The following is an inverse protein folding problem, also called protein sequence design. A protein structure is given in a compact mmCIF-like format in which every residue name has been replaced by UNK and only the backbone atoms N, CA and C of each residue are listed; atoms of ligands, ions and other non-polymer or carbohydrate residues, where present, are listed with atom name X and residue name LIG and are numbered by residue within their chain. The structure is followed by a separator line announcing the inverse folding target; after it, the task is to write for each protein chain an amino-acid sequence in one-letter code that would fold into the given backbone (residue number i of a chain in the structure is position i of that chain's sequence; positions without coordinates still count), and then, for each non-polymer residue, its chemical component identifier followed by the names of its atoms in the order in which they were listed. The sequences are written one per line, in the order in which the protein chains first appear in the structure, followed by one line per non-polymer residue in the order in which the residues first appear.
data_IF_183578803853
#
_entry.id   IF_183578803853
#
_cell.length_a   1.000
_cell.length_b   1.000
_cell.length_c   1.000
_cell.angle_alpha   90.00
_cell.angle_beta   90.00
_cell.angle_gamma   90.00
#
_symmetry.space_group_name_H-M   'P 1'
#
loop_
_entity.id
_entity.type
_entity.pdbx_description
1 polymer ?
#
# COMPACT_ATOMS: atom_id res chain seq x y z
N UNK A 1 -6.61 62.82 -8.63
CA UNK A 1 -6.90 61.90 -9.03
C UNK A 1 -6.22 60.33 -8.97
N UNK A 2 -6.05 59.16 -8.45
CA UNK A 2 -6.00 57.88 -8.69
C UNK A 2 -4.12 57.62 -8.70
N UNK A 3 -3.54 57.73 -8.19
CA UNK A 3 -1.97 57.11 -8.22
C UNK A 3 -0.89 56.61 -7.51
N UNK A 4 -1.52 56.66 -5.83
CA UNK A 4 -0.56 55.97 -5.18
C UNK A 4 -1.55 54.88 -4.55
N UNK A 5 -2.59 54.16 -4.44
CA UNK A 5 -3.69 53.32 -3.86
C UNK A 5 -3.15 51.86 -4.57
N UNK A 6 -2.46 52.05 -5.76
CA UNK A 6 -2.34 50.68 -6.58
C UNK A 6 -1.44 49.82 -6.36
N UNK A 7 -0.62 50.51 -5.47
CA UNK A 7 0.69 49.48 -5.30
C UNK A 7 0.40 48.47 -3.58
N UNK A 8 -0.64 48.70 -3.00
CA UNK A 8 -0.61 47.41 -2.15
C UNK A 8 -1.46 46.45 -1.79
N UNK A 9 -1.85 46.05 -3.03
CA UNK A 9 -2.38 45.16 -3.25
C UNK A 9 -1.66 43.91 -3.83
N UNK A 10 -0.99 44.00 -4.51
CA UNK A 10 0.09 43.26 -5.11
C UNK A 10 0.79 41.88 -4.29
N UNK A 11 0.84 42.35 -3.27
CA UNK A 11 1.61 41.39 -2.78
C UNK A 11 0.43 40.23 -2.46
N UNK A 12 0.05 39.40 -3.60
CA UNK A 12 -0.37 38.23 -3.79
C UNK A 12 0.00 37.14 -3.09
N UNK A 13 -0.08 36.44 -2.41
CA UNK A 13 -0.79 34.97 -2.29
C UNK A 13 0.64 34.47 -3.14
N UNK A 14 0.52 33.31 -2.49
CA UNK A 14 1.97 31.85 -2.66
C UNK A 14 2.82 32.52 -1.49
N UNK A 15 3.11 32.37 0.04
CA UNK A 15 3.72 31.23 0.53
C UNK A 15 3.31 30.46 0.87
N UNK A 16 2.92 29.44 -0.07
CA UNK A 16 3.06 27.86 0.60
C UNK A 16 4.00 27.59 0.62
N UNK A 17 4.19 27.41 2.26
CA UNK A 17 5.35 27.00 2.77
C UNK A 17 5.28 25.08 2.73
N UNK A 18 5.76 24.67 1.40
CA UNK A 18 5.68 23.46 1.09
C UNK A 18 7.05 23.79 2.56
N UNK A 19 6.60 23.05 3.61
CA UNK A 19 7.65 22.13 4.62
C UNK A 19 8.01 20.74 4.07
N UNK A 20 8.99 21.42 3.47
CA UNK A 20 9.96 19.80 3.02
C UNK A 20 10.55 19.50 3.83
N UNK A 21 9.60 18.61 4.39
CA UNK A 21 10.60 17.82 5.85
C UNK A 21 10.87 16.78 4.91
N UNK A 22 12.65 16.97 4.33
CA UNK A 22 13.14 16.36 3.91
C UNK A 22 13.45 15.20 5.11
N UNK A 23 12.50 14.22 5.43
CA UNK A 23 12.51 13.24 5.80
C UNK A 23 13.21 11.62 4.55
N UNK A 24 14.74 12.49 5.05
CA UNK A 24 15.31 11.38 4.50
C UNK A 24 15.21 9.83 5.69
N UNK A 25 13.66 9.55 6.11
CA UNK A 25 13.54 8.37 6.73
C UNK A 25 13.03 7.98 4.97
N UNK A 26 12.84 6.75 4.55
CA UNK A 26 12.51 6.27 3.67
C UNK A 26 10.68 6.23 3.40
N UNK A 27 9.91 7.28 3.05
CA UNK A 27 8.43 6.25 3.58
C UNK A 27 8.38 5.26 2.64
N UNK A 28 7.83 4.42 3.40
CA UNK A 28 7.63 3.22 2.29
C UNK A 28 6.19 3.49 1.65
N UNK A 29 6.33 2.51 0.84
CA UNK A 29 5.78 2.92 -0.70
C UNK A 29 4.38 1.59 -0.22
N UNK A 30 3.34 2.29 -0.56
CA UNK A 30 2.13 2.02 0.00
C UNK A 30 1.04 1.43 -1.76
N UNK A 31 0.96 0.18 -1.80
CA UNK A 31 0.12 -0.64 -2.92
C UNK A 31 -1.44 -0.58 -2.43
N UNK A 32 -2.29 -0.66 -3.25
CA UNK A 32 -3.93 -1.07 -2.55
C UNK A 32 -4.45 -1.45 -3.68
N UNK A 33 -5.07 -2.43 -3.78
CA UNK A 33 -6.00 -3.25 -4.64
C UNK A 33 -6.98 -4.39 -4.35
N UNK A 34 -7.70 -4.86 -5.18
CA UNK A 34 -8.13 -5.71 -5.10
C UNK A 34 -7.95 -7.05 -6.27
N UNK A 35 -8.27 -8.39 -5.34
CA UNK A 35 -8.48 -9.39 -6.37
C UNK A 35 -9.50 -10.25 -6.49
N UNK A 36 -9.97 -11.51 -7.52
CA UNK A 36 -10.93 -11.94 -7.33
C UNK A 36 -10.87 -13.33 -6.28
N UNK A 37 -11.93 -13.70 -5.59
CA UNK A 37 -11.61 -14.94 -5.04
C UNK A 37 -11.24 -16.35 -5.05
N UNK A 38 -10.44 -16.33 -6.30
CA UNK A 38 -9.85 -17.31 -6.65
C UNK A 38 -9.11 -18.22 -6.31
N UNK A 39 -8.96 -20.07 -6.45
CA UNK A 39 -8.90 -20.74 -5.92
C UNK A 39 -7.04 -20.68 -5.83
N UNK A 40 -6.44 -19.99 -7.07
CA UNK A 40 -5.05 -19.79 -6.93
C UNK A 40 -4.71 -19.01 -5.85
N UNK A 41 -5.33 -17.53 -5.91
CA UNK A 41 -5.28 -16.75 -5.38
C UNK A 41 -5.25 -17.36 -3.37
N UNK A 42 -6.04 -18.19 -3.42
CA UNK A 42 -6.43 -17.89 -1.67
C UNK A 42 -5.41 -18.80 -1.05
N UNK A 43 -4.77 -20.03 -2.09
CA UNK A 43 -3.74 -20.83 -2.04
C UNK A 43 -3.02 -20.30 -1.90
N UNK A 44 -2.40 -19.52 -2.58
CA UNK A 44 -0.91 -18.35 -2.62
C UNK A 44 -0.82 -17.72 -1.23
N UNK A 45 -2.37 -17.16 -0.74
CA UNK A 45 -2.30 -16.69 0.76
C UNK A 45 -3.06 -17.74 1.87
N UNK A 46 -2.60 -18.70 1.58
CA UNK A 46 -3.12 -20.06 2.53
C UNK A 46 -4.40 -19.76 3.01
N UNK A 47 -5.26 -19.08 2.37
CA UNK A 47 -6.71 -19.24 2.44
C UNK A 47 -7.59 -20.45 2.25
N UNK A 48 -8.58 -21.02 3.39
CA UNK A 48 -9.00 -22.42 2.82
C UNK A 48 -9.92 -22.46 1.20
N UNK A 49 -9.34 -23.20 0.51
CA UNK A 49 -10.06 -23.03 -0.60
C UNK A 49 -12.04 -22.84 -1.03
N UNK A 50 -12.05 -23.82 -0.11
CA UNK A 50 -13.70 -24.33 0.20
C UNK A 50 -14.01 -22.76 0.63
N UNK A 51 -13.78 -21.98 1.44
CA UNK A 51 -14.16 -20.66 1.97
C UNK A 51 -14.70 -20.14 0.54
N UNK A 52 -16.46 -19.77 0.87
CA UNK A 52 -16.89 -18.30 0.02
C UNK A 52 -16.44 -16.92 0.35
N UNK A 53 -15.81 -16.58 -1.25
CA UNK A 53 -14.79 -15.10 -1.07
C UNK A 53 -15.35 -14.51 -2.40
N UNK A 54 -15.70 -13.62 -2.34
CA UNK A 54 -15.94 -12.84 -3.36
C UNK A 54 -14.93 -12.58 -4.44
N UNK A 55 -14.05 -11.33 -3.45
CA UNK A 55 -12.87 -10.52 -3.69
C UNK A 55 -11.92 -11.09 -2.15
N UNK A 56 -11.21 -10.23 -2.55
CA UNK A 56 -10.08 -10.05 -1.71
C UNK A 56 -9.27 -8.80 -1.58
N UNK A 57 -9.43 -8.11 -0.99
CA UNK A 57 -8.86 -7.09 -0.80
C UNK A 57 -7.11 -6.74 0.05
N UNK A 58 -6.38 -5.90 -0.56
CA UNK A 58 -5.10 -5.89 -0.28
C UNK A 58 -4.03 -4.44 -0.51
N UNK A 59 -4.00 -4.69 1.00
CA UNK A 59 -2.71 -3.38 1.63
C UNK A 59 -1.08 -4.25 1.55
N UNK A 60 -0.29 -3.13 0.20
CA UNK A 60 1.20 -4.45 0.62
C UNK A 60 1.73 -3.00 0.67
N UNK A 61 2.43 -2.68 1.84
CA UNK A 61 3.18 -1.45 2.06
C UNK A 61 4.58 -2.49 2.39
N UNK A 62 5.95 -1.57 0.74
CA UNK A 62 7.44 -1.67 0.70
C UNK A 62 7.75 -0.80 1.89
N UNK A 63 8.62 -1.22 2.80
CA UNK A 63 9.84 -0.40 3.73
C UNK A 63 11.51 -0.64 3.25
N UNK A 64 11.87 0.46 3.82
CA UNK A 64 13.44 0.34 4.08
C UNK A 64 13.83 0.77 5.22
N UNK A 65 14.93 -0.16 5.67
CA UNK A 65 15.14 -0.05 7.16
C UNK A 65 16.49 0.96 7.09
N UNK A 66 16.59 1.75 8.00
CA UNK A 66 18.06 2.28 8.06
C UNK A 66 19.04 1.37 7.82
N UNK A 67 19.19 0.58 7.70
CA UNK A 67 20.24 -0.65 7.87
C UNK A 67 20.59 -1.32 6.28
N UNK A 68 19.30 -0.54 5.65
CA UNK A 68 19.44 -1.07 3.98
C UNK A 68 18.16 -2.08 3.84
N UNK A 69 17.76 -2.67 5.20
CA UNK A 69 16.64 -4.01 4.90
C UNK A 69 15.31 -3.86 4.16
N UNK A 70 15.05 -4.81 3.39
CA UNK A 70 13.72 -4.25 2.76
C UNK A 70 12.72 -5.37 3.10
N UNK A 71 12.16 -5.16 3.76
CA UNK A 71 10.73 -5.53 4.45
C UNK A 71 9.46 -5.36 3.82
N UNK A 72 8.73 -6.22 3.80
CA UNK A 72 7.26 -5.88 3.60
C UNK A 72 6.38 -6.12 4.35
N UNK A 73 4.88 -5.17 4.46
CA UNK A 73 3.85 -6.38 4.51
C UNK A 73 2.55 -5.76 4.55
N UNK A 74 1.65 -7.05 4.03
CA UNK A 74 0.88 -7.49 3.44
C UNK A 74 -0.51 -7.37 3.73
N UNK A 75 -1.41 -6.33 4.10
CA UNK A 75 -2.51 -6.51 4.98
C UNK A 75 -3.95 -6.99 4.27
N UNK A 76 -4.49 -7.90 4.16
CA UNK A 76 -5.70 -8.55 3.50
C UNK A 76 -7.24 -8.42 4.26
N UNK A 77 -8.34 -8.13 3.43
CA UNK A 77 -9.12 -8.16 3.80
C UNK A 77 -10.00 -9.40 3.11
N UNK A 78 -10.62 -10.56 3.34
CA UNK A 78 -11.79 -10.85 2.47
C UNK A 78 -12.43 -11.53 3.07
N UNK A 79 -13.94 -12.09 1.86
CA UNK A 79 -15.11 -12.41 2.49
C UNK A 79 -16.00 -12.27 1.55
N UNK A 80 -17.53 -12.77 1.94
CA UNK A 80 -18.25 -12.20 0.61
C UNK A 80 -18.41 -11.12 0.86
N UNK A 81 -19.56 -10.60 -0.44
CA UNK A 81 -19.55 -8.76 -0.55
C UNK A 81 -20.85 -8.82 0.09
N UNK A 82 -20.40 -7.46 1.10
CA UNK A 82 -22.34 -7.22 1.14
C UNK A 82 -22.92 -6.56 0.31
N UNK A 83 -24.21 -6.52 -0.41
CA UNK A 83 -25.10 -5.91 -1.25
C UNK A 83 -24.88 -4.57 -0.64
N UNK A 84 -25.24 -3.69 -1.68
CA UNK A 84 -25.34 -1.82 -1.61
C UNK A 84 -24.49 -1.32 -0.42
N UNK A 85 -23.25 -2.14 -0.26
CA UNK A 85 -22.25 -1.36 0.62
C UNK A 85 -20.15 -1.61 0.05
N UNK A 86 -19.76 -1.20 -0.14
CA UNK A 86 -18.15 -1.65 -0.29
C UNK A 86 -17.22 -2.31 0.67
N UNK A 87 -18.60 -3.14 1.21
CA UNK A 87 -17.76 -4.21 2.50
C UNK A 87 -18.02 -5.79 2.69
N UNK A 88 -17.39 -6.41 3.34
CA UNK A 88 -17.73 -7.37 3.59
C UNK A 88 -18.94 -7.79 4.46
N UNK A 89 -19.90 -8.75 4.03
CA UNK A 89 -20.28 -9.38 5.17
C UNK A 89 -19.83 -9.68 6.09
N UNK A 90 -20.38 -9.43 7.95
CA UNK A 90 -19.74 -9.06 9.06
C UNK A 90 -18.33 -8.15 9.31
N UNK A 91 -17.70 -7.74 8.12
CA UNK A 91 -16.75 -6.80 8.11
C UNK A 91 -15.65 -7.36 6.98
N UNK A 92 -15.52 -9.06 7.08
CA UNK A 92 -14.98 -9.76 6.76
C UNK A 92 -13.59 -10.33 7.24
N UNK A 93 -12.92 -11.19 7.23
CA UNK A 93 -11.59 -11.96 7.54
C UNK A 93 -10.32 -10.93 7.46
N UNK A 94 -9.65 -10.88 8.35
CA UNK A 94 -8.29 -9.82 8.25
C UNK A 94 -7.18 -11.08 8.52
N UNK A 95 -6.39 -11.07 7.24
CA UNK A 95 -4.72 -11.67 7.41
C UNK A 95 -4.07 -10.37 7.41
N UNK A 96 -2.89 -10.71 8.26
CA UNK A 96 -1.53 -10.14 7.75
C UNK A 96 -0.49 -11.10 7.70
N UNK A 97 0.69 -10.38 6.47
CA UNK A 97 1.76 -11.18 6.31
C UNK A 97 3.09 -10.32 5.95
N UNK A 98 4.03 -10.80 6.59
CA UNK A 98 5.41 -9.93 6.73
C UNK A 98 6.25 -10.75 6.10
N UNK A 99 7.50 -10.28 5.49
CA UNK A 99 8.69 -10.74 5.10
C UNK A 99 9.53 -9.47 4.38
N UNK A 100 10.50 -10.66 3.99
CA UNK A 100 11.99 -9.24 3.62
C UNK A 100 11.72 -9.88 1.84
N UNK A 101 12.04 -8.73 0.97
CA UNK A 101 12.18 -8.84 -0.26
C UNK A 101 13.51 -8.16 -0.78
N UNK A 102 13.66 -8.97 -1.62
CA UNK A 102 14.81 -8.71 -3.15
C UNK A 102 14.26 -7.59 -4.27
N UNK A 103 15.01 -6.93 -4.67
CA UNK A 103 14.28 -6.37 -5.91
C UNK A 103 15.98 -7.02 -6.31
N UNK A 104 15.82 -7.59 -8.31
CA UNK A 104 16.89 -7.90 -8.85
C UNK A 104 16.22 -7.46 -10.16
N UNK A 105 17.55 -6.32 -10.77
CA UNK A 105 17.27 -6.30 -12.31
C UNK A 105 17.62 -7.82 -13.29
N UNK A 106 16.62 -8.06 -14.00
CA UNK A 106 16.99 -9.26 -14.87
C UNK A 106 17.75 -8.77 -16.04
N UNK A 107 18.79 -9.57 -16.70
CA UNK A 107 19.59 -9.03 -17.76
C UNK A 107 18.62 -8.52 -18.70
N UNK A 108 17.26 -8.52 -19.22
CA UNK A 108 16.10 -7.74 -19.48
C UNK A 108 16.12 -6.43 -19.41
N UNK A 109 16.12 -6.21 -18.41
CA UNK A 109 15.80 -5.07 -17.55
C UNK A 109 14.48 -4.91 -17.00
N UNK A 110 13.77 -6.13 -16.54
CA UNK A 110 12.58 -6.65 -15.98
C UNK A 110 13.25 -6.29 -14.38
N UNK A 111 12.32 -6.04 -13.27
CA UNK A 111 12.18 -6.24 -12.06
C UNK A 111 11.53 -7.14 -11.45
N UNK A 112 12.48 -8.38 -11.01
CA UNK A 112 12.29 -9.59 -10.28
C UNK A 112 11.59 -8.91 -8.63
N UNK A 113 10.87 -9.45 -8.07
CA UNK A 113 10.43 -9.16 -6.98
C UNK A 113 10.48 -11.03 -5.93
N UNK A 114 11.10 -11.22 -5.17
CA UNK A 114 11.16 -12.78 -4.56
C UNK A 114 10.69 -12.04 -2.88
N UNK A 115 9.55 -12.25 -2.38
CA UNK A 115 9.33 -12.30 -1.23
C UNK A 115 9.40 -13.66 -0.40
N UNK A 116 10.48 -13.54 0.54
CA UNK A 116 10.65 -14.58 1.52
C UNK A 116 9.83 -14.21 2.45
N UNK A 117 8.64 -15.22 2.73
CA UNK A 117 7.92 -16.04 3.70
C UNK A 117 8.62 -16.04 5.07
N UNK A 118 9.11 -15.12 6.22
CA UNK A 118 9.30 -15.27 7.49
C UNK A 118 8.04 -16.04 8.17
N UNK A 119 7.91 -17.47 8.40
CA UNK A 119 6.80 -17.41 9.34
C UNK A 119 7.46 -17.27 10.48
N UNK A 120 6.60 -16.29 11.68
CA UNK A 120 6.88 -16.01 12.63
C UNK A 120 5.77 -17.01 13.20
N UNK A 121 6.06 -18.25 13.86
CA UNK A 121 5.29 -19.08 14.58
C UNK A 121 5.67 -18.18 16.46
N UNK A 122 4.40 -17.45 16.48
CA UNK A 122 4.17 -17.42 17.96
C UNK A 122 4.11 -18.20 18.97
#
# INVERSE_FOLDING_TARGET
MASVVLIACILFINSCSEVRTANNSSAGIVYVGSTPGASEIKSLLTINPEKAIDFIRWELTLNQSEDDSKYYVLNITFGEAQPNTLGFKGGGEKLSLKGVYAVSKSSRGDVCFAPRLSRYVD
#
